data_IF_444458802891
#
_entry.id   IF_444458802891
#
_cell.length_a   1.000
_cell.length_b   1.000
_cell.length_c   1.000
_cell.angle_alpha   90.00
_cell.angle_beta   90.00
_cell.angle_gamma   90.00
#
_symmetry.space_group_name_H-M   'P 1'
#
loop_
_entity.id
_entity.type
_entity.pdbx_description
1 polymer ?
#
# COMPACT_ATOMS: atom_id res chain seq x y z
N UNK A 1 -15.87 -18.28 -10.64
CA UNK A 1 -15.08 -18.79 -9.52
C UNK A 1 -14.32 -18.25 -9.28
N UNK A 2 -13.82 -18.13 -7.53
CA UNK A 2 -12.91 -17.18 -7.34
C UNK A 2 -12.06 -18.58 -7.01
N UNK A 3 -10.44 -18.34 -7.06
CA UNK A 3 -9.28 -19.16 -7.11
C UNK A 3 -8.23 -18.58 -6.32
N UNK A 4 -8.34 -17.01 -6.69
CA UNK A 4 -7.05 -16.73 -5.95
C UNK A 4 -7.32 -15.46 -4.64
N UNK A 5 -6.84 -15.21 -3.52
CA UNK A 5 -7.59 -13.84 -2.83
C UNK A 5 -6.14 -13.40 -2.73
N UNK A 6 -5.21 -11.89 -3.15
CA UNK A 6 -4.40 -11.50 -2.69
C UNK A 6 -4.21 -10.35 -1.52
N UNK A 7 -3.93 -10.52 -0.67
CA UNK A 7 -3.94 -10.04 0.90
C UNK A 7 -2.85 -8.39 0.57
N UNK A 8 -3.20 -6.98 0.27
CA UNK A 8 -2.27 -6.12 0.72
C UNK A 8 -1.36 -6.30 1.60
N UNK A 9 -2.59 -6.44 2.76
CA UNK A 9 -2.17 -6.29 4.69
C UNK A 9 -3.65 -6.92 5.61
N UNK A 10 -3.27 -7.17 6.77
CA UNK A 10 -4.52 -7.62 7.22
C UNK A 10 -5.09 -6.85 8.46
N UNK A 11 -5.64 -5.79 8.14
CA UNK A 11 -6.05 -4.99 8.96
C UNK A 11 -7.68 -5.28 8.49
N UNK A 12 -8.30 -5.49 9.39
CA UNK A 12 -9.90 -5.53 9.29
C UNK A 12 -10.75 -5.63 8.05
N UNK A 13 -10.35 -3.92 7.96
CA UNK A 13 -11.05 -3.01 6.72
C UNK A 13 -10.62 -3.54 5.05
N UNK A 14 -10.02 -4.50 5.01
CA UNK A 14 -9.01 -5.25 4.16
C UNK A 14 -9.47 -6.94 4.25
N UNK A 15 -9.67 -7.69 5.65
CA UNK A 15 -9.58 -9.12 5.01
C UNK A 15 -11.10 -9.67 6.04
N UNK A 16 -12.27 -8.32 6.28
CA UNK A 16 -13.32 -8.29 6.57
C UNK A 16 -14.52 -9.13 6.15
N UNK A 17 -14.30 -9.69 4.35
CA UNK A 17 -14.76 -10.59 3.66
C UNK A 17 -14.51 -12.30 3.56
N UNK A 18 -13.00 -12.11 4.37
CA UNK A 18 -12.14 -13.54 3.63
C UNK A 18 -13.05 -14.67 4.07
N UNK A 19 -13.30 -14.67 5.32
CA UNK A 19 -14.35 -16.17 5.69
C UNK A 19 -15.63 -16.45 4.75
N UNK A 20 -16.32 -15.40 4.50
CA UNK A 20 -17.00 -15.83 3.28
C UNK A 20 -16.80 -15.97 2.47
N UNK A 21 -15.79 -15.64 1.52
CA UNK A 21 -15.07 -15.93 0.12
C UNK A 21 -14.56 -17.33 0.12
N UNK A 22 -14.08 -17.75 1.57
CA UNK A 22 -13.67 -18.85 1.71
C UNK A 22 -14.38 -20.24 2.14
N UNK A 23 -15.28 -19.91 2.45
CA UNK A 23 -16.75 -20.65 2.57
C UNK A 23 -17.23 -21.03 1.67
N UNK A 24 -17.34 -20.38 0.64
CA UNK A 24 -17.96 -19.96 -0.80
C UNK A 24 -17.25 -20.91 -2.00
N UNK A 25 -15.79 -20.50 -1.60
CA UNK A 25 -14.83 -20.84 -3.19
C UNK A 25 -13.56 -21.52 -1.68
N UNK A 26 -13.04 -22.55 -3.46
CA UNK A 26 -11.75 -23.42 -2.90
C UNK A 26 -10.76 -22.33 -3.55
N UNK A 27 -10.38 -21.20 -3.01
CA UNK A 27 -9.62 -20.45 -3.24
C UNK A 27 -8.41 -19.99 -1.70
N UNK A 28 -7.15 -19.70 -2.84
CA UNK A 28 -5.67 -19.82 -1.88
C UNK A 28 -5.78 -18.46 -1.43
N UNK A 29 -4.88 -17.88 -0.18
CA UNK A 29 -4.96 -16.92 -0.07
C UNK A 29 -3.50 -16.29 0.16
N UNK A 30 -3.00 -15.34 -0.77
CA UNK A 30 -1.95 -14.76 -0.86
C UNK A 30 -1.24 -13.50 -0.45
N UNK A 31 -0.32 -13.64 0.75
CA UNK A 31 0.33 -12.49 1.23
C UNK A 31 1.58 -12.74 1.95
N UNK A 32 2.53 -11.74 1.98
CA UNK A 32 3.85 -11.50 2.27
C UNK A 32 4.19 -12.31 3.68
N UNK A 33 5.24 -13.08 3.43
CA UNK A 33 4.92 -13.98 5.36
C UNK A 33 5.78 -13.08 6.04
N UNK A 34 6.65 -11.68 6.15
CA UNK A 34 6.14 -10.99 7.08
C UNK A 34 4.51 -10.11 7.66
N UNK A 35 3.59 -10.52 6.69
CA UNK A 35 2.12 -10.00 6.88
C UNK A 35 1.52 -11.42 7.37
N UNK A 36 1.84 -12.52 7.52
CA UNK A 36 1.42 -13.23 8.14
C UNK A 36 1.91 -13.81 9.43
N UNK A 37 3.11 -13.35 9.82
CA UNK A 37 3.36 -13.54 10.79
C UNK A 37 3.02 -12.24 11.83
N UNK A 38 2.80 -11.36 11.18
CA UNK A 38 2.42 -10.09 12.38
C UNK A 38 0.81 -10.56 12.03
N UNK A 39 0.02 -10.58 11.05
CA UNK A 39 -1.47 -11.21 11.66
C UNK A 39 -2.05 -11.83 12.70
N UNK A 40 -0.66 -13.16 12.66
CA UNK A 40 -1.04 -14.45 13.88
C UNK A 40 -2.28 -15.35 13.31
N UNK A 41 -3.09 -15.17 12.27
CA UNK A 41 -3.72 -15.69 12.22
C UNK A 41 -3.86 -17.06 11.59
N UNK A 42 -3.98 -18.40 12.14
CA UNK A 42 -3.82 -19.65 11.07
C UNK A 42 -4.81 -19.67 10.13
N UNK A 43 -4.38 -19.28 8.78
CA UNK A 43 -4.69 -19.55 7.72
C UNK A 43 -4.41 -21.53 7.43
N UNK A 44 -5.22 -21.69 6.87
CA UNK A 44 -5.47 -23.47 6.60
C UNK A 44 -4.63 -23.76 5.22
N UNK A 45 -4.41 -22.81 4.49
CA UNK A 45 -3.48 -23.20 3.42
C UNK A 45 -2.77 -21.62 2.94
N UNK A 46 -2.45 -21.11 3.34
CA UNK A 46 -1.83 -19.34 2.89
C UNK A 46 -0.86 -20.25 2.03
N UNK A 47 -0.48 -19.02 0.52
CA UNK A 47 1.11 -19.11 0.04
C UNK A 47 1.71 -17.42 0.32
N UNK A 48 2.15 -18.17 0.92
CA UNK A 48 3.70 -17.03 1.13
C UNK A 48 4.28 -16.72 0.49
N UNK A 49 4.46 -14.75 0.49
CA UNK A 49 5.75 -14.58 -0.73
C UNK A 49 6.94 -13.65 0.14
N UNK A 50 7.58 -13.36 -0.40
CA UNK A 50 8.68 -12.35 -0.69
C UNK A 50 8.87 -10.98 -1.31
N UNK A 51 9.09 -10.25 -1.18
CA UNK A 51 9.31 -8.92 -1.94
C UNK A 51 10.08 -9.48 -3.70
N UNK A 52 9.74 -8.92 -4.52
CA UNK A 52 10.40 -10.11 -6.12
C UNK A 52 9.60 -10.80 -6.64
N UNK A 53 8.50 -11.62 -5.67
CA UNK A 53 8.00 -13.03 -6.13
C UNK A 53 7.03 -12.67 -7.12
N UNK A 54 7.29 -13.45 -8.10
CA UNK A 54 5.84 -13.29 -9.49
C UNK A 54 4.62 -14.48 -8.80
N UNK A 55 3.47 -14.26 -8.92
CA UNK A 55 1.92 -14.72 -9.33
C UNK A 55 1.52 -14.94 -10.40
N UNK A 56 1.23 -15.97 -10.86
CA UNK A 56 0.68 -16.19 -12.37
C UNK A 56 -1.15 -16.49 -12.52
N UNK A 57 -1.57 -15.69 -12.59
CA UNK A 57 -2.98 -15.99 -12.38
C UNK A 57 -3.72 -15.90 -13.95
N UNK A 58 -4.12 -17.48 -14.09
CA UNK A 58 -3.70 -17.00 -15.68
C UNK A 58 -2.94 -16.43 -16.66
N UNK A 59 -2.96 -15.72 -17.80
CA UNK A 59 -2.18 -15.46 -18.52
C UNK A 59 -1.48 -13.84 -17.92
N UNK A 60 -1.78 -13.71 -16.91
CA UNK A 60 -1.57 -12.32 -15.87
C UNK A 60 -0.84 -12.52 -15.38
N UNK A 61 0.65 -12.07 -15.26
CA UNK A 61 1.71 -11.86 -14.45
C UNK A 61 1.72 -11.10 -12.91
N UNK A 62 1.82 -10.91 -11.98
CA UNK A 62 1.78 -10.22 -10.96
C UNK A 62 2.90 -10.21 -10.13
N UNK A 63 3.53 -8.88 -10.09
CA UNK A 63 4.62 -8.84 -9.73
C UNK A 63 4.31 -8.61 -7.86
N UNK A 64 4.59 -9.14 -7.28
CA UNK A 64 4.84 -8.72 -5.53
C UNK A 64 5.91 -7.71 -5.04
N UNK A 65 6.02 -6.88 -4.22
CA UNK A 65 6.73 -5.42 -4.09
C UNK A 65 6.49 -5.56 -2.59
N UNK A 66 6.85 -5.82 -1.59
CA UNK A 66 7.21 -5.52 0.00
C UNK A 66 7.63 -3.92 0.06
N UNK A 67 6.79 -3.73 0.40
CA UNK A 67 6.09 -2.21 1.01
C UNK A 67 5.57 -2.16 1.95
N UNK A 68 6.66 -2.50 3.45
CA UNK A 68 6.57 -2.00 4.61
C UNK A 68 6.54 -0.65 5.05
N UNK A 69 5.34 -0.48 6.63
CA UNK A 69 4.98 0.66 6.92
C UNK A 69 4.14 1.02 7.19
N UNK A 70 2.96 0.93 6.49
CA UNK A 70 1.66 1.05 7.33
C UNK A 70 1.32 -0.31 8.37
N UNK A 71 1.93 -1.33 7.66
CA UNK A 71 2.27 -3.03 8.48
C UNK A 71 3.53 -3.64 8.30
N UNK A 72 3.87 -4.10 9.06
CA UNK A 72 5.18 -4.99 8.70
C UNK A 72 5.93 -5.84 6.98
N UNK A 73 4.41 -6.32 6.73
CA UNK A 73 4.32 -7.24 5.65
C UNK A 73 3.07 -6.52 4.67
N UNK A 74 2.96 -5.41 4.81
CA UNK A 74 2.28 -4.41 3.86
C UNK A 74 3.04 -4.90 2.36
N UNK A 75 2.32 -4.90 1.07
CA UNK A 75 2.67 -5.39 -0.57
C UNK A 75 1.85 -4.51 -1.23
N UNK A 76 2.37 -4.03 -2.20
CA UNK A 76 1.79 -3.47 -3.59
C UNK A 76 1.80 -4.71 -4.66
N UNK A 77 1.01 -4.56 -5.39
CA UNK A 77 0.66 -5.65 -6.01
C UNK A 77 1.00 -5.03 -7.67
N UNK A 78 1.93 -5.24 -8.46
CA UNK A 78 2.54 -5.00 -10.26
C UNK A 78 1.82 -5.15 -11.16
N UNK A 79 0.76 -5.04 -11.87
CA UNK A 79 0.25 -6.18 -12.95
C UNK A 79 0.16 -5.28 -14.64
N UNK A 80 1.27 -5.19 -15.55
CA UNK A 80 1.64 -4.62 -16.39
C UNK A 80 1.81 -2.92 -15.67
N UNK A 81 1.26 -2.21 -16.26
CA UNK A 81 1.18 -0.51 -15.98
C UNK A 81 0.44 -0.50 -14.86
N UNK A 82 -0.60 -0.99 -13.94
CA UNK A 82 -1.27 -0.89 -13.01
C UNK A 82 -0.53 -1.39 -11.48
N UNK A 83 -0.62 -0.31 -10.24
CA UNK A 83 -0.23 -1.12 -9.05
C UNK A 83 -1.39 -0.68 -8.11
N UNK A 84 -2.06 -2.06 -7.51
CA UNK A 84 -2.49 -2.10 -6.78
C UNK A 84 -1.84 -1.74 -5.40
N UNK A 85 -1.95 -0.36 -4.52
CA UNK A 85 -0.80 0.15 -3.80
C UNK A 85 -1.66 -0.28 -2.63
N UNK A 86 -2.43 -0.59 -1.77
CA UNK A 86 -3.31 -0.80 -0.44
C UNK A 86 -3.08 0.34 0.15
N UNK A 87 -2.70 0.35 1.34
CA UNK A 87 -2.73 0.93 2.32
C UNK A 87 -0.81 2.10 2.25
N UNK A 88 0.15 1.70 1.30
CA UNK A 88 1.30 1.97 1.64
C UNK A 88 0.80 3.47 0.56
N UNK A 89 0.20 3.44 -0.58
CA UNK A 89 0.53 4.75 -1.34
C UNK A 89 -1.21 5.16 -1.49
N UNK A 90 -1.86 5.93 -1.24
CA UNK A 90 -2.62 6.71 -1.66
C UNK A 90 -2.58 7.89 -2.50
N UNK A 91 -3.99 8.00 -3.59
CA UNK A 91 -3.84 9.60 -4.37
C UNK A 91 -3.77 10.61 -3.60
N UNK A 92 -2.49 11.19 -3.64
CA UNK A 92 -1.85 12.45 -2.79
C UNK A 92 -1.39 11.88 -1.55
N UNK A 93 -1.81 10.74 -0.78
CA UNK A 93 -1.49 10.31 0.49
C UNK A 93 -0.66 8.89 0.77
N UNK A 94 -0.63 8.74 1.79
CA UNK A 94 -0.17 6.83 2.00
C UNK A 94 -1.07 7.09 3.82
N UNK A 95 -0.53 5.63 3.95
CA UNK A 95 -1.31 4.82 4.75
C UNK A 95 -0.65 5.69 6.61
N UNK A 96 -1.45 5.17 7.80
CA UNK A 96 -1.27 6.03 8.78
C UNK A 96 -0.31 4.61 9.68
N UNK A 97 0.78 5.08 10.02
CA UNK A 97 1.73 4.36 10.75
C UNK A 97 1.97 4.29 12.00
N UNK A 98 0.85 5.09 12.94
CA UNK A 98 0.49 4.80 14.64
C UNK A 98 0.02 3.82 15.09
N UNK A 99 -0.59 2.41 14.43
CA UNK A 99 -1.22 1.66 14.77
C UNK A 99 -0.06 0.43 15.21
N UNK A 100 -0.02 -0.83 16.19
CA UNK A 100 0.72 -2.00 16.01
C UNK A 100 1.49 -2.31 14.70
N UNK A 101 2.98 -2.58 14.65
CA UNK A 101 3.81 -2.81 13.21
C UNK A 101 3.58 -1.89 12.40
N UNK A 102 2.84 -0.61 12.65
CA UNK A 102 3.07 0.78 11.87
C UNK A 102 4.53 1.26 12.19
N UNK A 103 5.41 1.28 11.09
CA UNK A 103 6.74 2.22 10.99
C UNK A 103 6.71 3.08 9.98
N UNK A 104 6.87 4.40 10.53
CA UNK A 104 6.94 5.45 9.38
C UNK A 104 8.20 5.57 8.87
N UNK A 105 9.47 5.43 9.36
CA UNK A 105 10.81 5.13 8.66
C UNK A 105 10.56 4.32 7.85
N UNK A 106 9.98 3.24 8.18
CA UNK A 106 10.16 1.74 6.52
C UNK A 106 9.16 2.80 5.63
N UNK A 107 8.01 3.40 5.85
CA UNK A 107 6.78 3.46 4.72
C UNK A 107 8.33 5.41 4.14
N UNK A 108 8.56 5.77 4.63
CA UNK A 108 9.22 7.03 4.03
C UNK A 108 10.17 6.05 2.62
N UNK A 109 11.02 4.85 3.63
CA UNK A 109 11.97 4.42 2.52
C UNK A 109 10.96 4.17 1.12
N UNK A 110 9.69 2.84 1.68
CA UNK A 110 8.67 2.55 0.77
C UNK A 110 8.89 3.09 -0.45
N UNK A 111 8.45 4.49 0.15
CA UNK A 111 7.92 5.40 -1.06
C UNK A 111 8.80 6.05 -1.97
N UNK A 112 9.98 6.20 -1.22
CA UNK A 112 11.03 6.56 -2.12
C UNK A 112 11.48 5.33 -2.89
N UNK A 113 11.53 4.13 -2.65
CA UNK A 113 11.64 3.15 -3.16
C UNK A 113 10.46 2.89 -4.32
N UNK A 114 9.26 2.90 -4.11
CA UNK A 114 8.49 2.97 -5.37
C UNK A 114 8.99 3.87 -6.50
N UNK A 115 9.48 5.08 -5.75
CA UNK A 115 9.47 6.14 -6.99
C UNK A 115 10.61 6.07 -7.97
N UNK A 116 11.72 5.73 -7.12
CA UNK A 116 13.11 5.04 -7.85
C UNK A 116 12.60 3.71 -9.19
N UNK A 117 11.50 2.88 -8.73
CA UNK A 117 11.62 1.49 -9.40
C UNK A 117 10.66 1.59 -10.53
N UNK A 118 9.52 2.36 -10.25
CA UNK A 118 8.28 2.42 -11.36
C UNK A 118 8.12 3.31 -12.07
N UNK A 119 8.10 3.42 -13.67
CA UNK A 119 7.63 4.47 -14.64
C UNK A 119 6.67 5.50 -14.42
N UNK A 120 6.85 6.25 -14.77
CA UNK A 120 6.17 7.74 -14.34
C UNK A 120 4.82 7.40 -14.47
N UNK A 121 3.85 6.61 -15.41
CA UNK A 121 2.85 6.41 -16.09
C UNK A 121 2.30 5.21 -15.36
N UNK A 122 2.86 4.74 -14.22
CA UNK A 122 2.38 3.63 -13.52
C UNK A 122 1.08 4.08 -13.01
N UNK A 123 -0.49 3.52 -13.24
CA UNK A 123 -1.56 3.65 -12.74
C UNK A 123 -1.79 3.07 -10.89
N UNK A 124 -1.80 4.39 -10.49
CA UNK A 124 -2.14 4.11 -8.66
C UNK A 124 -3.81 3.32 -8.27
N UNK A 125 -3.85 2.37 -7.91
CA UNK A 125 -4.74 1.71 -7.40
C UNK A 125 -5.07 1.75 -6.14
N UNK A 126 -5.27 2.29 -4.93
CA UNK A 126 -5.04 2.39 -3.42
C UNK A 126 -6.27 1.61 -2.67
N UNK A 127 -6.20 1.06 -1.85
CA UNK A 127 -6.96 0.34 -0.72
C UNK A 127 -7.75 1.05 -0.57
N UNK A 128 -7.92 2.14 0.03
CA UNK A 128 -9.18 3.49 -0.30
C UNK A 128 -8.65 4.59 -0.65
N UNK A 129 -9.70 5.36 -1.24
CA UNK A 129 -10.45 6.53 -1.63
C UNK A 129 -9.97 7.47 -0.50
N UNK A 130 -9.79 8.53 0.05
CA UNK A 130 -9.47 9.91 0.55
C UNK A 130 -9.24 10.93 -0.38
N UNK A 131 -9.53 11.16 -1.31
CA UNK A 131 -9.00 11.89 -2.31
C UNK A 131 -10.00 12.54 -3.56
N UNK A 132 -9.54 13.41 -4.08
CA UNK A 132 -10.81 14.09 -4.90
C UNK A 132 -11.02 13.12 -6.26
N UNK A 133 -10.03 12.02 -6.75
CA UNK A 133 -10.02 11.09 -7.37
C UNK A 133 -9.53 9.72 -7.10
N UNK A 134 -10.17 8.71 -7.44
CA UNK A 134 -9.93 7.15 -7.47
C UNK A 134 -8.76 6.20 -7.37
N UNK A 135 -8.31 7.57 -8.76
CA UNK A 135 -6.79 6.93 -9.00
C UNK A 135 -6.10 7.71 -10.08
N UNK A 136 -4.97 7.63 -9.91
CA UNK A 136 -3.75 8.69 -10.03
C UNK A 136 -2.61 7.82 -11.23
N UNK A 137 -1.69 8.51 -11.30
CA UNK A 137 -0.20 8.64 -12.26
C UNK A 137 0.45 8.17 -11.28
N UNK A 138 1.70 7.35 -10.82
CA UNK A 138 2.92 7.82 -10.30
C UNK A 138 4.08 9.65 -10.20
N UNK A 139 3.34 9.98 -11.72
CA UNK A 139 3.75 11.18 -12.05
C UNK A 139 3.32 12.97 -11.33
N UNK A 140 1.93 12.07 -11.30
CA UNK A 140 0.66 13.06 -10.25
C UNK A 140 0.87 13.05 -8.84
N UNK A 141 1.16 11.88 -8.73
CA UNK A 141 1.66 11.57 -6.99
C UNK A 141 3.13 12.39 -6.94
N UNK A 142 4.05 12.00 -8.06
CA UNK A 142 5.30 12.73 -7.52
C UNK A 142 5.12 14.58 -7.52
N UNK A 143 4.57 14.50 -8.24
CA UNK A 143 3.97 16.55 -8.19
C UNK A 143 3.45 17.32 -6.99
N UNK A 144 2.18 15.87 -6.63
CA UNK A 144 0.88 16.92 -6.05
C UNK A 144 0.90 15.76 -4.50
N UNK A 145 2.09 14.28 -4.15
CA UNK A 145 1.39 14.00 -3.02
C UNK A 145 2.94 14.64 -1.79
N UNK A 146 2.11 15.02 -1.00
CA UNK A 146 3.30 15.89 -0.02
C UNK A 146 3.87 14.95 0.47
N UNK A 147 3.66 13.21 1.03
CA UNK A 147 4.47 12.34 1.66
C UNK A 147 6.02 11.87 0.70
N UNK A 148 5.48 12.45 -1.27
CA UNK A 148 6.95 12.08 -1.64
C UNK A 148 7.66 13.58 -2.02
N UNK A 149 7.64 14.29 -1.15
CA UNK A 149 8.26 15.80 -1.26
C UNK A 149 9.15 15.63 -0.29
N UNK A 150 9.42 14.86 0.53
CA UNK A 150 10.41 14.87 1.90
C UNK A 150 11.77 14.54 1.40
N UNK A 151 12.59 14.56 1.80
CA UNK A 151 14.34 14.36 1.89
C UNK A 151 14.62 13.68 2.98
N UNK A 152 14.22 14.42 3.94
CA UNK A 152 14.31 14.35 5.52
C UNK A 152 13.40 13.14 5.89
N UNK A 153 13.89 12.00 6.47
CA UNK A 153 12.95 10.95 7.55
C UNK A 153 12.84 11.33 8.78
N UNK A 154 13.16 12.38 9.43
CA UNK A 154 12.53 13.24 10.74
C UNK A 154 11.45 14.03 10.15
N UNK A 155 11.29 14.78 9.55
CA UNK A 155 10.02 15.98 8.97
C UNK A 155 9.22 14.61 8.23
N UNK A 156 9.34 13.75 7.51
CA UNK A 156 8.08 12.84 7.20
C UNK A 156 7.93 12.23 8.32
N UNK A 157 8.58 12.08 8.85
CA UNK A 157 8.06 11.24 10.59
C UNK A 157 6.74 12.50 10.93
N UNK A 158 7.61 13.41 10.91
CA UNK A 158 6.82 14.75 12.07
C UNK A 158 5.54 15.29 11.29
N UNK A 159 5.78 14.91 10.04
CA UNK A 159 4.66 15.15 9.57
C UNK A 159 3.50 14.02 9.15
N UNK A 160 3.86 12.99 9.38
CA UNK A 160 2.98 11.96 8.98
C UNK A 160 2.18 11.81 10.39
N UNK A 161 3.66 11.64 11.45
CA UNK A 161 2.81 11.21 12.76
C UNK A 161 1.75 11.93 13.77
N UNK A 162 2.31 13.68 13.35
CA UNK A 162 1.69 14.43 14.16
C UNK A 162 0.73 15.88 13.52
N UNK A 163 1.25 16.38 11.98
CA UNK A 163 0.53 17.00 11.61
C UNK A 163 -0.43 16.26 10.47
N UNK A 164 0.08 15.52 9.76
CA UNK A 164 -1.26 15.25 8.70
C UNK A 164 -2.23 14.68 8.80
N UNK A 165 -2.78 14.14 10.16
CA UNK A 165 -4.32 13.88 10.28
C UNK A 165 -4.88 15.06 11.16
N UNK A 166 -4.30 15.97 11.55
CA UNK A 166 -5.21 17.18 12.24
C UNK A 166 -4.86 17.89 11.44
N UNK A 167 -4.25 18.78 10.09
CA UNK A 167 -4.36 19.51 9.05
C UNK A 167 -5.05 19.47 7.89
N UNK A 168 -4.54 18.06 7.30
CA UNK A 168 -5.72 17.96 6.00
C UNK A 168 -6.78 17.21 6.38
N UNK A 169 -7.53 17.60 5.50
CA UNK A 169 -8.67 17.47 5.14
C UNK A 169 -9.71 16.91 3.68
N UNK A 170 -10.52 15.61 3.66
CA UNK A 170 -10.58 15.22 2.98
C UNK A 170 -11.64 16.01 2.03
N UNK A 171 -12.11 16.05 1.17
CA UNK A 171 -10.73 14.97 0.06
C UNK A 171 -9.64 15.69 -0.27
N UNK A 172 -8.54 14.71 0.12
CA UNK A 172 -6.90 14.90 -0.69
C UNK A 172 -6.43 15.70 -1.81
N UNK A 173 -6.49 16.78 -2.16
CA UNK A 173 -5.90 17.31 -3.21
C UNK A 173 -4.20 17.15 -3.53
N UNK A 174 -3.94 17.80 -4.20
CA UNK A 174 -2.33 18.13 -4.73
C UNK A 174 -1.73 19.43 -4.01
N UNK A 175 -0.41 18.91 -3.50
CA UNK A 175 -0.15 20.19 -2.87
C UNK A 175 1.33 19.84 -3.57
N UNK A 176 1.71 20.90 -3.91
CA UNK A 176 2.91 21.11 -5.00
C UNK A 176 3.75 20.97 -3.94
N UNK A 177 5.72 20.52 -4.48
CA UNK A 177 6.35 20.49 -3.92
C UNK A 177 6.84 21.83 -2.78
N UNK A 178 7.27 21.99 -1.92
CA UNK A 178 7.60 23.16 -1.16
C UNK A 178 6.58 24.10 -0.70
N UNK A 179 5.26 23.13 -0.52
CA UNK A 179 4.07 23.43 0.04
C UNK A 179 3.80 22.68 0.97
N UNK A 180 4.75 21.47 1.38
CA UNK A 180 3.86 20.29 2.66
C UNK A 180 4.60 21.28 3.56
N UNK A 181 3.89 21.61 4.10
CA UNK A 181 4.07 21.91 5.67
C UNK A 181 4.47 20.75 6.81
N UNK A 182 5.87 21.61 7.46
CA UNK A 182 6.95 20.29 8.19
C UNK A 182 6.13 20.27 9.63
#
# INVERSE_FOLDING_TARGET
QISDILLTHSHYDHINAIEDVLAAHDARVHLLKPEAEFWGRGLERPILHHGGDRIELGDTEIEVLHTPGHTPGSACYRLGDDLISGDTLFVFGCGRCDLEGGDPEQMFHTLKDLVARLPADTRIHPGHNYSVAETSTLAEEIEGNPFLHFDDVQRFVRYRMHYHDRHRHEPYGPVPRGQEMP
#
